data_IF_866356439994
#
_entry.id   IF_866356439994
#
_cell.length_a   1.000
_cell.length_b   1.000
_cell.length_c   1.000
_cell.angle_alpha   90.00
_cell.angle_beta   90.00
_cell.angle_gamma   90.00
#
_symmetry.space_group_name_H-M   'P 1'
#
loop_
_entity.id
_entity.type
_entity.pdbx_description
1 polymer ?
#
# COMPACT_ATOMS: atom_id res chain seq x y z
N UNK A 1 -19.46 -12.61 -4.89
CA UNK A 1 -19.91 -11.22 -5.54
C UNK A 1 -18.81 -10.29 -5.27
N UNK A 2 -18.09 -9.48 -6.32
CA UNK A 2 -17.22 -9.05 -6.35
C UNK A 2 -17.55 -7.57 -4.89
N UNK A 3 -16.44 -7.18 -3.88
CA UNK A 3 -16.24 -6.01 -3.81
C UNK A 3 -16.55 -4.31 -3.89
N UNK A 4 -16.49 -4.40 -4.94
CA UNK A 4 -16.30 -3.21 -5.77
C UNK A 4 -17.24 -1.86 -5.61
N UNK A 5 -18.43 -2.62 -5.61
CA UNK A 5 -19.46 -1.26 -4.83
C UNK A 5 -19.44 -1.06 -3.31
N UNK A 6 -18.81 -1.78 -3.01
CA UNK A 6 -18.81 -1.43 -1.31
C UNK A 6 -18.20 -0.34 -0.80
N UNK A 7 -18.74 0.62 0.16
CA UNK A 7 -18.08 1.69 0.73
C UNK A 7 -16.66 1.64 1.17
N UNK A 8 -15.50 2.24 1.51
CA UNK A 8 -14.34 2.22 1.52
C UNK A 8 -14.56 3.12 3.34
N UNK A 9 -14.19 2.54 4.15
CA UNK A 9 -14.23 3.18 5.51
C UNK A 9 -12.89 3.67 5.61
N UNK A 10 -11.92 3.34 5.50
CA UNK A 10 -10.18 3.32 5.82
C UNK A 10 -9.41 2.98 4.50
N UNK A 11 -8.70 3.96 3.98
CA UNK A 11 -7.40 3.02 3.36
C UNK A 11 -6.34 3.32 4.01
N UNK A 12 -6.00 1.81 4.35
CA UNK A 12 -4.85 1.30 5.36
C UNK A 12 -3.48 0.95 4.96
N UNK A 13 -2.77 1.86 5.04
CA UNK A 13 -1.14 1.39 4.08
C UNK A 13 -0.45 0.00 5.69
N UNK A 14 -0.17 -0.84 4.78
CA UNK A 14 0.53 -2.05 5.79
C UNK A 14 1.96 -2.49 5.54
N UNK A 15 2.78 -2.15 6.74
CA UNK A 15 4.05 -3.18 6.60
C UNK A 15 4.18 -4.45 6.56
N UNK A 16 4.75 -5.19 6.41
CA UNK A 16 4.12 -6.63 6.27
C UNK A 16 5.64 -7.38 6.44
N UNK A 17 5.45 -8.49 7.55
CA UNK A 17 6.24 -9.66 7.60
C UNK A 17 6.93 -10.18 5.90
N UNK A 18 7.89 -9.91 5.57
CA UNK A 18 8.54 -10.93 3.58
C UNK A 18 9.18 -11.85 4.16
N UNK A 19 9.65 -12.37 3.37
CA UNK A 19 10.89 -13.72 3.41
C UNK A 19 11.66 -13.71 4.40
N UNK A 20 12.31 -13.79 5.06
CA UNK A 20 13.55 -14.03 6.11
C UNK A 20 14.27 -14.60 5.12
N UNK A 21 15.25 -13.80 4.88
CA UNK A 21 16.76 -13.62 4.16
C UNK A 21 17.59 -13.91 5.33
N UNK A 22 18.31 -14.71 6.58
CA UNK A 22 18.95 -14.47 7.04
C UNK A 22 19.03 -13.74 8.22
N UNK A 23 17.93 -13.84 8.66
CA UNK A 23 17.46 -12.56 9.78
C UNK A 23 17.01 -10.89 9.23
N UNK A 24 16.81 -10.75 8.10
CA UNK A 24 16.72 -9.94 7.60
C UNK A 24 15.22 -9.70 6.59
N UNK A 25 14.02 -9.10 7.02
CA UNK A 25 12.74 -9.05 6.85
C UNK A 25 12.61 -7.58 5.96
N UNK A 26 12.95 -8.01 4.29
CA UNK A 26 12.64 -6.55 3.78
C UNK A 26 11.58 -6.23 3.53
N UNK A 27 10.79 -5.56 4.74
CA UNK A 27 8.99 -5.58 4.74
C UNK A 27 8.39 -5.35 3.14
N UNK A 28 7.32 -5.46 3.05
CA UNK A 28 6.56 -5.45 1.28
C UNK A 28 5.47 -3.82 2.30
N UNK A 29 4.66 -3.60 1.16
CA UNK A 29 4.35 -2.83 1.49
C UNK A 29 2.81 -2.87 0.68
N UNK A 30 1.77 -2.59 1.31
CA UNK A 30 0.89 -2.77 -0.08
C UNK A 30 -0.59 -2.09 0.98
N UNK A 31 -1.97 -1.79 0.27
CA UNK A 31 -2.60 -0.70 0.60
C UNK A 31 -4.09 -1.71 0.68
N UNK A 32 -5.11 -1.70 2.07
CA UNK A 32 -6.03 -2.27 2.22
C UNK A 32 -6.98 -0.98 2.22
N UNK A 33 -8.29 -0.95 1.30
CA UNK A 33 -9.72 -0.87 1.60
C UNK A 33 -10.33 -1.40 2.78
N UNK A 34 -10.59 -0.70 3.95
CA UNK A 34 -11.22 -1.04 4.70
C UNK A 34 -12.50 -1.11 4.69
N UNK A 35 -13.44 -2.06 4.00
CA UNK A 35 -14.40 -1.89 3.96
C UNK A 35 -15.40 -1.70 5.22
N UNK A 36 -16.85 -0.90 4.88
CA UNK A 36 -17.60 -0.89 6.13
C UNK A 36 -18.34 -2.31 6.34
N UNK A 37 -18.04 -3.19 5.80
CA UNK A 37 -18.59 -4.57 6.14
C UNK A 37 -18.10 -5.64 6.96
N UNK A 38 -16.63 -5.30 7.36
CA UNK A 38 -15.59 -5.83 7.89
C UNK A 38 -15.08 -6.67 6.72
N UNK A 39 -15.00 -6.15 5.36
CA UNK A 39 -14.27 -7.09 5.13
C UNK A 39 -13.32 -5.53 4.43
N UNK A 40 -11.58 -6.63 3.37
CA UNK A 40 -10.72 -5.56 2.49
C UNK A 40 -10.95 -6.09 1.33
N UNK A 41 -10.27 -4.82 0.33
CA UNK A 41 -10.02 -5.29 -0.99
C UNK A 41 -8.12 -4.76 -0.81
N UNK A 42 -7.15 -5.48 -1.08
CA UNK A 42 -5.56 -5.32 -0.89
C UNK A 42 -5.21 -5.11 -2.56
N UNK A 43 -4.43 -3.60 -2.54
CA UNK A 43 -3.93 -2.79 -3.75
C UNK A 43 -2.52 -3.06 -3.41
N UNK A 44 -2.21 -4.21 -4.22
CA UNK A 44 0.05 -4.61 -4.09
C UNK A 44 0.09 -4.64 -5.21
N UNK A 45 1.89 -3.83 -4.93
CA UNK A 45 2.35 -3.52 -5.88
C UNK A 45 3.55 -4.70 -5.71
N UNK A 46 3.91 -5.22 -6.50
CA UNK A 46 5.12 -6.25 -6.38
C UNK A 46 6.29 -6.44 -8.11
N UNK A 47 7.36 -6.74 -7.92
CA UNK A 47 7.91 -7.79 -9.01
C UNK A 47 8.65 -8.70 -8.53
N UNK A 48 8.84 -9.21 -9.47
CA UNK A 48 9.50 -10.31 -9.22
C UNK A 48 10.85 -10.73 -9.34
N UNK A 49 11.83 -11.41 -8.90
CA UNK A 49 13.58 -11.67 -8.86
C UNK A 49 13.92 -11.03 -10.08
N UNK A 50 14.85 -9.99 -9.67
CA UNK A 50 15.80 -9.72 -11.05
C UNK A 50 14.46 -8.87 -11.77
N UNK A 51 13.35 -8.67 -11.81
CA UNK A 51 12.14 -8.00 -12.55
C UNK A 51 12.23 -6.47 -12.16
N UNK A 52 11.92 -5.40 -12.64
CA UNK A 52 11.87 -4.02 -12.31
C UNK A 52 10.69 -3.82 -12.55
N UNK A 53 10.04 -4.30 -13.71
CA UNK A 53 8.28 -4.14 -13.97
C UNK A 53 7.35 -4.54 -13.26
N UNK A 54 6.57 -3.06 -11.96
CA UNK A 54 5.83 -4.03 -11.35
C UNK A 54 4.55 -4.54 -11.74
N UNK A 55 3.96 -5.28 -11.01
CA UNK A 55 2.56 -6.30 -11.77
C UNK A 55 1.40 -5.45 -10.19
N UNK A 56 0.30 -4.88 -10.43
CA UNK A 56 -0.61 -4.72 -9.58
C UNK A 56 -1.32 -5.62 -9.54
N UNK A 57 -1.28 -6.36 -8.27
CA UNK A 57 -2.45 -7.76 -7.61
C UNK A 57 -3.80 -6.94 -7.11
N UNK A 58 -4.97 -6.87 -6.92
CA UNK A 58 -6.42 -6.76 -6.54
C UNK A 58 -6.40 -7.90 -5.70
N UNK A 59 -6.38 -8.09 -4.90
CA UNK A 59 -7.20 -9.23 -4.32
C UNK A 59 -8.24 -9.15 -3.23
N UNK A 60 -9.51 -9.18 -2.71
CA UNK A 60 -10.59 -9.82 -2.07
C UNK A 60 -10.44 -10.34 -0.77
N UNK A 61 -10.59 -9.73 0.32
CA UNK A 61 -10.00 -10.21 1.29
C UNK A 61 -11.86 -10.26 2.67
N UNK A 62 -12.12 -11.39 3.56
CA UNK A 62 -13.16 -11.42 4.04
C UNK A 62 -12.63 -10.75 5.73
N UNK A 63 -11.58 -10.22 6.06
CA UNK A 63 -10.83 -9.34 6.94
C UNK A 63 -10.49 -8.30 6.81
N UNK A 64 -10.30 -7.52 7.60
CA UNK A 64 -10.13 -6.44 7.47
C UNK A 64 -7.99 -5.90 8.60
N UNK A 65 -7.68 -7.12 8.86
CA UNK A 65 -6.12 -7.08 9.61
C UNK A 65 -5.46 -8.47 8.75
N UNK A 66 -4.45 -8.52 8.26
CA UNK A 66 -3.94 -9.61 7.87
C UNK A 66 -2.60 -10.02 8.94
N UNK A 67 -2.36 -11.20 9.22
CA UNK A 67 -1.36 -11.64 10.10
C UNK A 67 0.34 -11.01 9.78
N UNK A 68 0.23 -10.68 8.51
CA UNK A 68 1.66 -10.44 8.21
C UNK A 68 1.88 -8.91 8.52
N UNK A 69 0.79 -8.95 9.03
CA UNK A 69 1.14 -6.86 9.43
C UNK A 69 2.22 -6.83 10.38
N UNK A 70 3.05 -5.79 10.08
CA UNK A 70 4.20 -5.40 12.13
C UNK A 70 3.53 -4.16 12.05
N UNK A 71 3.13 -3.08 10.80
CA UNK A 71 2.56 -1.65 11.52
C UNK A 71 1.07 -1.66 10.57
N UNK A 72 0.67 -0.69 10.68
CA UNK A 72 -0.71 0.02 9.83
C UNK A 72 -0.91 0.82 10.29
N UNK A 73 -1.34 2.04 8.99
CA UNK A 73 -1.78 3.36 9.06
C UNK A 73 -2.90 3.34 8.45
N UNK A 74 -3.95 4.02 9.50
CA UNK A 74 -5.08 4.57 8.94
C UNK A 74 -5.12 6.10 8.41
N UNK A 75 -6.15 5.98 7.64
CA UNK A 75 -6.52 6.94 6.21
C UNK A 75 -7.82 7.20 5.96
N UNK A 76 -8.63 7.76 7.30
CA UNK A 76 -10.73 8.02 7.10
C UNK A 76 -10.55 8.16 5.76
N UNK A 77 -11.39 7.20 5.01
CA UNK A 77 -11.89 7.60 3.18
C UNK A 77 -13.00 8.87 3.98
N UNK A 78 -13.58 9.94 2.43
CA UNK A 78 -14.36 10.22 2.49
C UNK A 78 -15.90 9.46 2.35
N UNK A 79 -17.06 9.51 3.09
CA UNK A 79 -18.22 8.96 3.17
C UNK A 79 -18.50 8.67 1.42
N UNK A 80 -19.15 7.83 1.07
CA UNK A 80 -19.09 7.20 -0.62
C UNK A 80 -18.76 6.85 -1.43
N UNK A 81 -17.08 6.90 -1.04
CA UNK A 81 -16.19 6.25 -2.08
C UNK A 81 -16.17 5.02 -1.84
N UNK A 82 -16.83 4.25 -3.19
CA UNK A 82 -16.21 2.86 -3.24
C UNK A 82 -14.79 2.31 -3.67
N UNK A 83 -14.61 0.79 -3.21
CA UNK A 83 -13.16 0.20 -3.78
C UNK A 83 -13.47 0.18 -5.19
N UNK A 84 -14.80 0.26 -6.06
CA UNK A 84 -14.25 0.73 -7.26
C UNK A 84 -13.83 2.08 -7.56
N UNK A 85 -13.98 2.96 -7.57
CA UNK A 85 -13.69 4.22 -7.72
C UNK A 85 -12.17 4.35 -6.97
N UNK A 86 -11.35 3.80 -5.84
CA UNK A 86 -10.72 3.92 -5.97
C UNK A 86 -9.46 3.12 -7.02
N UNK A 87 -9.96 1.90 -7.74
CA UNK A 87 -9.37 1.31 -8.63
C UNK A 87 -9.10 1.90 -9.44
N UNK A 88 -10.44 2.69 -9.95
CA UNK A 88 -10.51 2.92 -11.46
C UNK A 88 -9.54 4.30 -11.14
N UNK A 89 -9.24 4.79 -10.15
CA UNK A 89 -8.15 6.26 -10.24
C UNK A 89 -6.49 5.41 -10.41
N UNK A 90 -6.58 4.27 -9.50
CA UNK A 90 -5.20 3.89 -9.76
C UNK A 90 -4.31 3.34 -11.31
N UNK A 91 -5.31 3.00 -12.16
CA UNK A 91 -5.33 2.54 -13.67
C UNK A 91 -5.72 4.19 -14.01
N UNK A 92 -6.38 5.17 -13.79
CA UNK A 92 -6.41 6.54 -14.49
C UNK A 92 -5.10 7.25 -14.45
N UNK A 93 -4.41 7.11 -13.25
CA UNK A 93 -3.30 7.55 -12.73
C UNK A 93 -2.04 6.95 -13.51
N UNK A 94 -2.26 5.77 -13.38
CA UNK A 94 -1.28 5.04 -14.36
C UNK A 94 -0.46 3.82 -13.41
N UNK A 95 -0.69 4.03 -12.08
CA UNK A 95 -0.18 3.54 -10.71
C UNK A 95 0.13 1.91 -11.37
N UNK A 96 -0.72 1.44 -11.91
CA UNK A 96 -0.51 -0.09 -12.71
C UNK A 96 0.68 -0.54 -13.16
N UNK A 97 1.62 1.01 -14.03
CA UNK A 97 2.72 0.91 -14.85
C UNK A 97 4.15 1.51 -14.18
N UNK A 98 3.92 0.73 -12.97
CA UNK A 98 5.36 1.22 -11.78
C UNK A 98 6.51 0.45 -12.05
N UNK A 99 7.53 0.79 -12.56
CA UNK A 99 8.96 0.35 -12.57
C UNK A 99 9.66 0.38 -11.13
N UNK A 100 10.00 -0.62 -10.58
CA UNK A 100 10.44 -0.71 -9.30
C UNK A 100 12.17 -0.27 -9.86
N UNK A 101 12.79 0.88 -8.62
CA UNK A 101 14.48 0.61 -8.86
C UNK A 101 14.69 -0.52 -8.88
N UNK A 102 15.90 -0.87 -8.99
CA UNK A 102 16.42 -2.11 -8.79
C UNK A 102 17.21 -2.32 -7.17
N UNK A 103 16.85 -1.18 -6.27
CA UNK A 103 17.56 -1.11 -4.91
C UNK A 103 16.53 -2.07 -3.99
N UNK A 104 15.52 -2.41 -4.28
CA UNK A 104 14.63 -3.34 -3.52
C UNK A 104 13.75 -2.75 -2.28
N UNK A 105 13.40 -2.36 -2.67
CA UNK A 105 11.86 -1.35 -1.50
C UNK A 105 10.78 0.02 -2.19
N UNK A 106 10.77 -0.25 -3.69
CA UNK A 106 9.53 0.50 -4.42
C UNK A 106 8.16 0.71 -4.07
N UNK A 107 7.77 -0.79 -3.07
CA UNK A 107 6.85 -0.71 -2.72
C UNK A 107 6.45 0.42 -2.07
N UNK A 108 7.17 0.65 -1.08
CA UNK A 108 7.04 2.15 -0.24
C UNK A 108 6.17 3.04 -0.72
N UNK A 109 7.11 3.45 -2.06
CA UNK A 109 6.97 4.81 -2.78
C UNK A 109 5.74 5.01 -3.37
N UNK A 110 5.05 2.96 -4.02
CA UNK A 110 3.68 3.16 -4.97
C UNK A 110 2.81 3.64 -3.50
N UNK A 111 2.85 2.61 -2.25
CA UNK A 111 2.21 3.49 -1.58
C UNK A 111 1.53 4.88 -1.22
N UNK A 112 3.14 5.07 -0.79
CA UNK A 112 3.04 6.82 -0.66
C UNK A 112 2.47 8.09 -2.33
N UNK A 113 2.70 7.24 -3.38
CA UNK A 113 2.17 8.15 -4.74
C UNK A 113 0.62 7.80 -4.31
N UNK A 114 -0.11 6.43 -4.74
CA UNK A 114 -1.65 6.18 -4.21
C UNK A 114 -2.05 6.94 -3.78
N UNK A 115 -1.58 6.74 -1.92
CA UNK A 115 -2.02 8.05 -1.29
C UNK A 115 -1.77 9.16 -1.37
N UNK A 116 -0.97 9.75 -1.94
CA UNK A 116 -0.92 11.22 -2.27
C UNK A 116 -2.25 11.43 -3.64
N UNK A 117 -2.53 10.40 -4.55
CA UNK A 117 -3.40 10.68 -5.26
C UNK A 117 -5.10 10.46 -4.87
N UNK A 118 -4.90 9.48 -3.64
CA UNK A 118 -6.43 9.57 -3.06
C UNK A 118 -6.47 11.15 -2.24
N UNK A 119 -5.36 11.77 -1.90
CA UNK A 119 -5.26 13.23 -0.91
C UNK A 119 -5.65 14.05 -2.33
N UNK A 120 -5.19 14.00 -3.43
CA UNK A 120 -5.53 15.20 -4.52
C UNK A 120 -6.77 14.48 -5.21
N UNK A 121 -7.06 13.55 -5.17
CA UNK A 121 -8.93 13.22 -5.25
C UNK A 121 -10.02 13.38 -4.18
N UNK A 122 -9.31 14.16 -3.04
CA UNK A 122 -10.40 14.64 -2.29
C UNK A 122 -10.79 12.87 -1.59
N UNK A 123 -10.41 11.73 -1.25
CA UNK A 123 -10.88 10.93 -1.29
C UNK A 123 -10.43 10.27 0.28
N UNK A 124 -9.32 11.33 0.78
CA UNK A 124 -8.62 11.52 2.06
C UNK A 124 -8.41 12.62 2.28
N UNK A 125 -8.15 13.27 3.67
CA UNK A 125 -7.99 14.36 4.27
C UNK A 125 -6.63 14.45 3.45
N UNK A 126 -6.45 16.26 3.41
CA UNK A 126 -4.92 17.01 3.16
C UNK A 126 -3.69 16.48 4.14
N UNK A 127 -3.13 16.31 3.46
CA UNK A 127 -1.80 15.86 4.70
C UNK A 127 -1.51 14.49 5.00
N UNK A 128 -2.02 13.61 4.64
CA UNK A 128 -2.48 12.20 4.78
C UNK A 128 -0.91 11.63 4.06
N UNK A 129 -0.60 11.47 3.22
CA UNK A 129 0.28 11.33 2.48
C UNK A 129 1.60 11.93 2.68
N UNK A 130 1.74 13.20 3.27
CA UNK A 130 3.14 13.95 4.38
C UNK A 130 3.06 12.92 5.38
N UNK A 131 2.10 12.59 6.39
CA UNK A 131 1.97 11.86 7.42
C UNK A 131 2.60 10.64 7.65
N UNK A 132 2.15 9.95 6.06
CA UNK A 132 2.81 8.26 6.02
C UNK A 132 4.47 8.68 6.07
N UNK A 133 5.18 9.23 5.13
CA UNK A 133 6.46 9.74 4.47
C UNK A 133 7.37 9.51 5.60
N UNK A 134 7.75 9.79 7.02
CA UNK A 134 8.32 9.88 8.07
C UNK A 134 8.29 8.04 8.50
N UNK A 135 6.70 7.32 8.44
CA UNK A 135 6.81 5.87 8.96
C UNK A 135 7.61 4.99 7.86
N UNK A 136 7.85 5.43 6.34
CA UNK A 136 8.30 4.54 4.97
C UNK A 136 9.92 3.90 5.42
N UNK A 137 10.63 5.63 6.04
CA UNK A 137 11.88 5.38 6.13
C UNK A 137 12.35 4.19 7.00
N UNK A 138 11.35 3.06 7.50
CA UNK A 138 12.20 2.28 8.60
C UNK A 138 11.91 1.01 7.81
N UNK A 139 12.14 -0.10 8.62
CA UNK A 139 12.12 -1.60 8.57
C UNK A 139 11.43 -1.84 9.67
N UNK A 140 10.55 -2.33 9.66
CA UNK A 140 9.98 -2.58 10.82
C UNK A 140 9.93 -4.15 11.41
N UNK A 141 9.92 -4.88 12.40
CA UNK A 141 9.69 -6.37 13.23
C UNK A 141 8.83 -6.60 13.67
N UNK A 142 8.65 -7.98 14.02
CA UNK A 142 8.07 -8.12 15.14
C UNK A 142 8.72 -7.77 17.10
N UNK A 143 10.01 -7.50 17.22
CA UNK A 143 10.51 -7.69 18.37
C UNK A 143 12.33 -7.20 18.68
N UNK A 144 12.16 -6.48 17.32
CA UNK A 144 13.75 -5.24 16.88
C UNK A 144 12.82 -3.90 17.15
N UNK A 145 13.36 -2.61 17.38
CA UNK A 145 13.50 -1.71 17.07
C UNK A 145 12.98 -1.47 15.50
N UNK A 146 12.75 -0.67 14.77
CA UNK A 146 12.93 0.05 13.83
C UNK A 146 14.24 0.20 13.19
N UNK A 147 14.40 0.14 11.86
CA UNK A 147 15.64 0.28 11.88
C UNK A 147 15.85 0.96 10.24
N UNK A 148 16.14 2.17 10.32
CA UNK A 148 16.34 3.16 9.32
C UNK A 148 17.02 2.34 7.95
N UNK A 149 16.12 2.67 6.89
CA UNK A 149 16.31 2.02 5.45
C UNK A 149 16.94 3.04 4.45
N UNK A 150 17.70 2.93 3.76
CA UNK A 150 18.09 3.87 2.53
C UNK A 150 17.41 3.07 1.47
N UNK A 151 16.27 3.54 1.00
CA UNK A 151 15.76 2.87 0.14
C UNK A 151 15.40 4.18 -1.46
N UNK A 152 14.99 3.10 -2.33
CA UNK A 152 15.24 4.64 -3.72
C UNK A 152 13.78 4.74 -4.56
N UNK A 153 13.21 5.31 -4.72
CA UNK A 153 12.18 5.67 -5.71
C UNK A 153 11.67 4.94 -6.88
N UNK A 154 10.93 4.45 -7.34
CA UNK A 154 10.79 3.78 -8.23
C UNK A 154 9.89 4.56 -9.29
N UNK A 155 10.05 4.70 -10.43
CA UNK A 155 9.10 5.50 -11.44
C UNK A 155 7.88 5.54 -12.04
N UNK A 156 7.50 6.30 -12.63
CA UNK A 156 5.31 5.68 -12.99
C UNK A 156 6.01 5.83 -14.74
N UNK A 157 5.70 5.24 -15.77
CA UNK A 157 5.93 5.22 -17.70
C UNK A 157 4.56 5.31 -17.97
#
# INVERSE_FOLDING_TARGET
MSKDGATVSHARVVAHLSQDIGGISENHWSIYLLLEGGASVRLNMFADYGNTTGTLMVDEFDYQLTNSALRHWDYKVVPGVTAKMVKDLIYYQGRDRYQFSGGGSGCRYWCYTVLQDLESHRYVVDGSYKALWPNLQFRYSRSRKPVELNWVEGSFS
#
